data_IF_397979331661
#
_entry.id   IF_397979331661
#
_cell.length_a   1.000
_cell.length_b   1.000
_cell.length_c   1.000
_cell.angle_alpha   90.00
_cell.angle_beta   90.00
_cell.angle_gamma   90.00
#
_symmetry.space_group_name_H-M   'P 1'
#
loop_
_entity.id
_entity.type
_entity.pdbx_description
1 polymer ?
#
# COMPACT_ATOMS: atom_id res chain seq x y z
N UNK A 1 7.90 12.09 -3.24
CA UNK A 1 8.23 12.44 -4.87
C UNK A 1 7.91 14.08 -5.10
N UNK A 2 7.13 14.58 -4.42
CA UNK A 2 6.60 16.10 -5.09
C UNK A 2 6.07 16.79 -4.02
N UNK A 3 7.61 17.02 -2.79
CA UNK A 3 7.55 17.74 -1.21
C UNK A 3 6.62 19.04 -1.79
N UNK A 4 6.50 19.83 -2.89
CA UNK A 4 5.57 21.08 -2.89
C UNK A 4 4.94 21.18 -3.76
N UNK A 5 4.35 19.73 -3.26
CA UNK A 5 2.82 19.69 -4.02
C UNK A 5 1.38 20.05 -3.94
N UNK A 6 1.71 20.05 -2.36
CA UNK A 6 0.95 20.65 -0.76
C UNK A 6 1.72 20.66 0.12
N UNK A 7 1.03 22.09 0.82
CA UNK A 7 1.69 22.32 2.36
C UNK A 7 0.56 21.99 3.25
N UNK A 8 1.39 21.16 4.53
CA UNK A 8 0.45 20.74 5.52
C UNK A 8 0.62 20.72 6.70
N UNK A 9 -0.05 20.92 7.59
CA UNK A 9 -0.08 20.81 9.19
C UNK A 9 0.74 19.63 9.71
N UNK A 10 1.22 19.34 10.68
CA UNK A 10 1.83 18.54 11.55
C UNK A 10 1.35 18.38 13.13
N UNK A 11 0.84 17.52 13.08
CA UNK A 11 -0.24 16.47 14.47
C UNK A 11 1.49 17.03 15.67
N UNK A 12 1.19 16.59 17.00
CA UNK A 12 2.01 16.67 18.02
C UNK A 12 2.96 15.33 17.65
N UNK A 13 2.62 14.54 17.40
CA UNK A 13 3.91 13.20 16.83
C UNK A 13 3.73 13.32 15.58
N UNK A 14 4.64 14.62 14.92
CA UNK A 14 4.94 15.12 13.67
C UNK A 14 4.65 14.02 12.88
N UNK A 15 3.47 13.85 12.84
CA UNK A 15 2.37 12.96 11.05
C UNK A 15 1.95 14.26 10.42
N UNK A 16 1.87 14.31 9.20
CA UNK A 16 1.55 15.43 8.55
C UNK A 16 -0.42 15.09 8.52
N UNK A 17 -0.87 16.33 8.53
CA UNK A 17 -2.44 16.22 8.98
C UNK A 17 -3.06 16.69 7.39
N UNK A 18 -3.93 15.85 6.89
CA UNK A 18 -4.64 16.16 5.34
C UNK A 18 -6.36 15.77 5.96
N UNK A 19 -6.83 16.88 6.51
CA UNK A 19 -7.88 17.47 7.33
C UNK A 19 -8.02 18.55 5.94
N UNK A 20 -8.92 18.72 5.28
CA UNK A 20 -9.30 19.47 4.22
C UNK A 20 -9.42 21.01 4.60
N UNK A 21 -9.64 21.30 5.70
CA UNK A 21 -10.07 22.72 6.15
C UNK A 21 -8.34 23.10 6.58
N UNK A 22 -7.18 22.45 7.07
CA UNK A 22 -6.28 22.74 7.50
C UNK A 22 -5.31 22.73 5.69
N UNK A 23 -5.79 22.06 4.79
CA UNK A 23 -5.18 22.00 3.85
C UNK A 23 -5.77 23.01 2.46
N UNK A 24 -6.60 23.44 3.04
CA UNK A 24 -7.53 24.57 2.47
C UNK A 24 -6.39 26.05 2.89
N UNK A 25 -6.49 26.14 4.12
CA UNK A 25 -5.43 27.24 5.10
C UNK A 25 -4.14 27.05 4.76
N UNK A 26 -4.00 26.12 4.35
CA UNK A 26 -2.19 26.31 4.05
C UNK A 26 -2.05 26.52 2.23
N UNK A 27 -2.56 26.35 1.86
CA UNK A 27 -2.44 26.17 0.27
C UNK A 27 -3.08 27.13 -0.58
N UNK A 28 -4.08 27.63 -0.02
CA UNK A 28 -5.48 28.98 -0.51
C UNK A 28 -5.46 30.21 0.51
N UNK A 29 -4.45 30.92 0.57
CA UNK A 29 -4.96 32.02 1.78
C UNK A 29 -5.86 32.90 1.77
N UNK A 30 -6.31 33.05 0.27
CA UNK A 30 -7.40 33.87 -0.13
C UNK A 30 -8.48 33.28 -0.12
N UNK A 31 -9.06 32.30 0.74
CA UNK A 31 -10.46 31.04 1.21
C UNK A 31 -10.45 32.12 2.42
N UNK A 32 -12.74 32.12 2.37
CA UNK A 32 -12.31 32.83 3.88
C UNK A 32 -12.53 31.78 5.00
N UNK A 33 -11.94 31.86 5.87
CA UNK A 33 -11.51 31.22 7.07
C UNK A 33 -12.89 31.19 7.87
N UNK A 34 -13.99 31.97 7.44
CA UNK A 34 -15.06 31.75 8.16
C UNK A 34 -16.02 30.91 7.68
N UNK A 35 -15.90 30.93 6.70
CA UNK A 35 -17.18 29.20 5.73
C UNK A 35 -16.39 28.08 5.95
N UNK A 36 -15.02 27.38 6.36
CA UNK A 36 -14.44 26.48 6.27
C UNK A 36 -15.69 25.66 7.30
N UNK A 37 -16.51 24.09 6.82
CA UNK A 37 -16.99 23.55 7.04
C UNK A 37 -18.51 23.26 6.62
N UNK A 38 -18.54 24.67 5.91
CA UNK A 38 -19.86 24.68 4.57
C UNK A 38 -19.51 23.66 3.78
N UNK A 39 -20.06 23.24 3.02
CA UNK A 39 -20.86 22.58 2.13
C UNK A 39 -20.19 22.87 1.12
N UNK A 40 -20.32 24.20 0.64
CA UNK A 40 -20.16 24.91 -0.43
C UNK A 40 -18.62 25.15 -0.21
N UNK A 41 -18.24 25.72 0.59
CA UNK A 41 -16.71 25.84 0.79
C UNK A 41 -15.50 24.56 0.77
N UNK A 42 -16.33 23.64 1.23
CA UNK A 42 -15.41 21.99 1.50
C UNK A 42 -15.70 21.52 -0.34
N UNK A 43 -16.40 21.81 -1.48
CA UNK A 43 -16.44 21.55 -2.41
C UNK A 43 -15.43 22.38 -3.45
N UNK A 44 -15.33 23.72 -2.99
CA UNK A 44 -14.17 24.77 -2.79
C UNK A 44 -12.70 24.75 -2.99
N UNK A 45 -12.84 23.91 -1.77
CA UNK A 45 -11.23 23.82 -0.95
C UNK A 45 -10.64 22.19 -2.01
N UNK A 46 -11.98 21.64 -1.94
CA UNK A 46 -11.33 20.38 -2.87
C UNK A 46 -11.11 20.14 -4.31
N UNK A 47 -12.02 20.99 -5.28
CA UNK A 47 -11.35 21.35 -6.29
C UNK A 47 -10.20 22.07 -6.49
N UNK A 48 -9.71 22.90 -5.43
CA UNK A 48 -8.96 23.44 -5.37
C UNK A 48 -7.10 22.54 -5.18
N UNK A 49 -7.38 21.71 -3.89
CA UNK A 49 -6.49 21.14 -4.32
C UNK A 49 -6.61 19.75 -5.34
N UNK A 50 -7.64 19.43 -5.92
CA UNK A 50 -7.55 18.52 -7.00
C UNK A 50 -6.84 18.88 -8.47
N UNK A 51 -6.86 20.48 -8.74
CA UNK A 51 -6.09 21.16 -9.51
C UNK A 51 -4.71 21.51 -9.16
N UNK A 52 -4.64 21.50 -7.89
CA UNK A 52 -3.28 21.57 -7.48
C UNK A 52 -2.18 20.21 -7.24
N UNK A 53 -3.07 19.10 -6.87
CA UNK A 53 -2.03 18.05 -7.51
C UNK A 53 -2.27 17.65 -8.90
N UNK A 54 -3.25 18.25 -9.92
CA UNK A 54 -3.13 17.70 -11.41
C UNK A 54 -2.16 18.43 -11.48
N UNK A 55 -1.63 20.07 -11.65
CA UNK A 55 -0.62 21.05 -12.10
C UNK A 55 0.88 20.41 -11.35
N UNK A 56 0.77 19.94 -10.60
CA UNK A 56 2.23 19.79 -9.21
C UNK A 56 2.63 18.55 -9.57
N UNK A 57 1.67 17.63 -8.99
CA UNK A 57 1.66 15.94 -9.33
C UNK A 57 1.14 15.11 -9.92
N UNK A 58 1.45 15.51 -11.21
CA UNK A 58 0.09 15.02 -12.36
C UNK A 58 0.31 13.32 -12.33
N UNK A 59 1.43 12.60 -12.19
CA UNK A 59 1.49 11.18 -11.76
C UNK A 59 0.64 10.61 -10.98
N UNK A 60 0.79 11.49 -10.07
CA UNK A 60 -0.44 11.06 -8.11
C UNK A 60 -1.50 11.32 -8.83
N UNK A 61 -2.26 12.36 -9.05
CA UNK A 61 -3.58 12.44 -9.15
C UNK A 61 -4.16 11.36 -10.87
N UNK A 62 -3.20 11.12 -11.88
CA UNK A 62 -3.28 10.35 -12.61
C UNK A 62 -3.35 8.69 -12.23
N UNK A 63 -2.83 8.37 -12.06
CA UNK A 63 -2.96 7.46 -10.71
C UNK A 63 -4.30 6.79 -9.89
N UNK A 64 -4.70 8.12 -9.11
CA UNK A 64 -5.84 7.94 -8.58
C UNK A 64 -6.66 7.83 -9.57
N UNK A 65 -6.80 8.57 -10.70
CA UNK A 65 -8.09 9.05 -11.31
C UNK A 65 -8.01 7.87 -12.33
N UNK A 66 -6.97 6.88 -12.65
CA UNK A 66 -6.90 5.59 -13.01
C UNK A 66 -7.03 4.54 -12.64
N UNK A 67 -7.46 4.36 -11.10
CA UNK A 67 -7.86 3.42 -9.70
C UNK A 67 -8.83 3.89 -9.56
N UNK A 68 -10.12 4.49 -10.06
CA UNK A 68 -11.28 4.61 -9.69
C UNK A 68 -12.47 3.64 -9.36
N UNK A 69 -12.02 2.24 -9.80
CA UNK A 69 -12.54 1.11 -9.22
C UNK A 69 -11.77 0.11 -9.12
N UNK A 70 -11.98 -0.92 -8.22
CA UNK A 70 -11.36 -2.37 -8.15
C UNK A 70 -10.70 -2.81 -9.65
N UNK A 71 -11.67 -2.33 -10.40
CA UNK A 71 -10.92 -3.49 -11.85
C UNK A 71 -10.10 -2.37 -12.29
N UNK A 72 -10.51 -1.55 -12.69
CA UNK A 72 -9.30 -0.27 -13.03
C UNK A 72 -8.21 -0.23 -12.32
N UNK A 73 -8.14 -0.40 -11.10
CA UNK A 73 -6.92 -0.55 -10.37
C UNK A 73 -6.23 -1.49 -10.20
N UNK A 74 -7.24 -2.87 -10.39
CA UNK A 74 -6.25 -4.33 -10.92
C UNK A 74 -5.68 -4.47 -12.14
N UNK A 75 -6.49 -3.40 -13.09
CA UNK A 75 -6.10 -3.75 -14.40
C UNK A 75 -4.88 -2.79 -14.69
N UNK A 76 -4.52 -1.67 -13.73
CA UNK A 76 -3.48 -1.02 -14.25
C UNK A 76 -2.26 -1.65 -12.94
N UNK A 77 -2.34 -2.19 -11.74
CA UNK A 77 -1.68 -3.46 -11.14
C UNK A 77 -0.46 -4.36 -12.73
N UNK A 78 -1.56 -5.08 -12.65
CA UNK A 78 -1.78 -6.08 -13.92
C UNK A 78 -1.06 -6.12 -15.18
N UNK A 79 -1.16 -4.59 -15.35
CA UNK A 79 -0.95 -4.42 -16.70
C UNK A 79 0.29 -3.83 -16.78
N UNK A 80 1.54 -3.20 -15.70
CA UNK A 80 2.61 -3.37 -15.69
C UNK A 80 3.35 -4.31 -15.06
N UNK A 81 4.50 -4.44 -15.89
CA UNK A 81 5.56 -5.33 -15.88
C UNK A 81 6.23 -5.36 -14.53
N UNK A 82 6.59 -3.54 -14.33
CA UNK A 82 7.65 -3.24 -13.05
C UNK A 82 6.68 -1.71 -12.89
N UNK A 83 6.51 -1.50 -11.59
CA UNK A 83 5.94 -0.52 -10.87
C UNK A 83 6.08 0.24 -9.35
N UNK A 84 6.08 1.39 -9.22
CA UNK A 84 6.36 2.12 -8.12
C UNK A 84 4.80 2.07 -7.59
N UNK A 85 4.71 1.08 -6.44
CA UNK A 85 3.78 2.07 -5.48
C UNK A 85 4.32 2.64 -4.21
N UNK A 86 2.79 3.26 -3.93
CA UNK A 86 3.41 3.95 -2.37
C UNK A 86 2.37 3.32 -1.47
N UNK A 87 2.82 3.07 -0.36
CA UNK A 87 2.10 2.17 1.30
C UNK A 87 2.56 3.08 2.18
N UNK A 88 1.47 3.50 2.96
CA UNK A 88 1.55 4.17 4.45
C UNK A 88 1.65 3.09 5.64
N UNK A 89 2.95 3.26 6.12
CA UNK A 89 2.72 2.73 7.42
C UNK A 89 3.37 3.75 8.50
N UNK A 90 3.00 3.50 9.66
CA UNK A 90 3.01 4.28 10.85
C UNK A 90 3.23 5.68 10.55
N UNK A 91 2.52 6.71 9.70
CA UNK A 91 2.82 7.67 9.55
C UNK A 91 3.31 8.39 8.85
N UNK A 92 4.03 7.06 7.75
CA UNK A 92 4.74 7.34 6.97
C UNK A 92 4.60 6.97 5.56
N UNK A 93 4.65 7.08 4.47
CA UNK A 93 4.59 6.87 2.91
C UNK A 93 6.42 6.04 2.58
N UNK A 94 5.69 5.15 2.22
CA UNK A 94 7.16 4.58 1.93
C UNK A 94 6.68 4.04 0.43
N UNK A 95 7.45 4.54 -0.64
CA UNK A 95 7.71 3.49 -2.05
C UNK A 95 8.56 2.02 -2.18
N UNK A 96 7.98 1.17 -2.81
CA UNK A 96 8.02 -0.05 -3.32
C UNK A 96 8.31 0.38 -4.92
N UNK A 97 9.22 -0.33 -5.67
CA UNK A 97 9.59 -1.03 -6.88
C UNK A 97 8.65 -2.59 -6.97
N UNK A 98 7.91 -3.02 -7.51
CA UNK A 98 7.42 -4.18 -7.46
C UNK A 98 6.89 -5.10 -8.89
N UNK A 99 6.79 -5.98 -8.39
CA UNK A 99 6.47 -6.28 -10.04
C UNK A 99 4.97 -7.64 -9.40
N UNK A 100 3.99 -7.57 -10.09
CA UNK A 100 2.54 -8.42 -9.83
C UNK A 100 3.09 -9.50 -9.53
N UNK A 101 2.27 -10.49 -9.21
CA UNK A 101 2.73 -11.79 -8.82
C UNK A 101 1.47 -12.58 -9.15
N UNK A 102 0.39 -12.45 -8.61
CA UNK A 102 -0.97 -13.72 -8.53
C UNK A 102 -1.75 -12.55 -7.36
N UNK A 103 -3.11 -13.57 -7.58
CA UNK A 103 -3.99 -12.82 -6.46
C UNK A 103 -4.23 -13.47 -5.25
N UNK A 104 -4.10 -13.35 -4.21
CA UNK A 104 -4.36 -14.03 -3.07
C UNK A 104 -5.80 -14.31 -2.98
N UNK A 105 -5.28 -15.85 -2.83
CA UNK A 105 -6.81 -17.10 -2.89
C UNK A 105 -7.81 -16.87 -1.82
N UNK A 106 -7.61 -16.38 -0.66
CA UNK A 106 -8.57 -16.43 0.03
C UNK A 106 -9.22 -14.80 -0.16
N UNK A 107 -8.57 -13.88 -0.10
CA UNK A 107 -8.96 -12.14 -0.10
C UNK A 107 -8.57 -11.49 -1.48
N UNK A 108 -8.85 -12.44 -2.31
CA UNK A 108 -8.75 -11.94 -3.87
C UNK A 108 -7.77 -10.32 -3.65
N UNK A 109 -6.52 -10.11 -2.87
CA UNK A 109 -5.95 -9.01 -3.18
C UNK A 109 -4.87 -9.28 -4.03
N UNK A 110 -4.26 -8.35 -5.16
CA UNK A 110 -3.23 -8.53 -5.98
C UNK A 110 -1.70 -8.52 -5.36
N UNK A 111 -1.30 -9.48 -5.32
CA UNK A 111 0.13 -9.79 -4.36
C UNK A 111 1.41 -9.18 -5.13
N UNK A 112 2.28 -8.63 -4.27
CA UNK A 112 3.81 -8.09 -5.09
C UNK A 112 4.31 -8.38 -4.88
N UNK A 113 5.41 -8.59 -5.36
CA UNK A 113 6.91 -9.02 -5.00
C UNK A 113 7.64 -7.46 -4.68
N UNK A 114 8.11 -7.02 -3.51
CA UNK A 114 9.39 -5.64 -3.59
C UNK A 114 10.55 -6.52 -3.94
N UNK A 115 10.89 -6.03 -4.80
CA UNK A 115 12.40 -5.84 -5.85
C UNK A 115 13.66 -5.36 -4.89
N UNK A 116 13.48 -4.37 -3.90
CA UNK A 116 14.22 -4.52 -2.60
C UNK A 116 14.85 -5.81 -2.83
N UNK A 117 14.43 -6.74 -1.99
CA UNK A 117 14.69 -8.41 -1.94
C UNK A 117 15.49 -8.91 -3.40
N UNK A 118 16.34 -9.79 -3.10
CA UNK A 118 17.26 -10.48 -4.36
C UNK A 118 16.50 -11.43 -4.01
N UNK A 119 15.64 -12.20 -5.07
CA UNK A 119 15.18 -13.54 -5.51
C UNK A 119 16.06 -14.59 -5.18
N UNK A 120 17.03 -14.28 -5.56
CA UNK A 120 17.99 -15.77 -5.69
C UNK A 120 18.10 -16.22 -4.76
N UNK A 121 18.54 -15.86 -3.31
CA UNK A 121 18.28 -16.38 -2.03
C UNK A 121 16.68 -17.59 -1.71
N UNK A 122 15.67 -16.31 -2.13
CA UNK A 122 14.53 -16.74 -1.59
C UNK A 122 13.79 -18.16 -2.16
N UNK A 123 14.03 -18.24 -4.10
CA UNK A 123 13.66 -19.26 -5.02
C UNK A 123 14.64 -20.62 -4.38
N UNK A 124 15.32 -20.74 -3.77
CA UNK A 124 16.25 -22.05 -3.62
C UNK A 124 15.75 -22.42 -1.83
N UNK A 125 14.79 -21.47 -1.06
CA UNK A 125 14.57 -22.11 0.40
C UNK A 125 13.52 -23.33 0.21
N UNK A 126 13.51 -24.24 1.30
CA UNK A 126 12.59 -25.11 1.01
C UNK A 126 11.53 -24.52 1.28
N UNK A 127 9.82 -25.12 0.89
CA UNK A 127 9.16 -24.50 0.92
C UNK A 127 8.32 -24.19 2.97
N UNK A 128 9.03 -25.00 3.88
CA UNK A 128 8.87 -24.71 4.95
C UNK A 128 9.90 -22.81 5.79
N UNK A 129 10.83 -23.40 5.49
CA UNK A 129 11.63 -21.69 5.61
C UNK A 129 11.29 -20.79 4.92
N UNK A 130 10.77 -20.83 3.83
CA UNK A 130 9.92 -19.94 2.75
C UNK A 130 8.94 -19.68 3.73
N UNK A 131 7.97 -20.31 3.61
CA UNK A 131 6.79 -20.05 5.03
C UNK A 131 7.04 -19.41 5.95
N UNK A 132 8.39 -19.40 6.78
CA UNK A 132 8.28 -19.19 7.98
C UNK A 132 9.63 -17.49 7.70
N UNK A 133 9.94 -17.22 6.92
CA UNK A 133 10.52 -16.08 6.55
C UNK A 133 9.44 -15.23 6.05
N UNK A 134 8.10 -15.76 5.24
CA UNK A 134 6.90 -14.73 4.85
C UNK A 134 6.47 -14.67 6.39
N UNK A 135 6.15 -15.24 7.66
CA UNK A 135 5.81 -14.85 9.05
C UNK A 135 6.75 -13.74 9.47
N UNK A 136 7.36 -13.34 9.00
CA UNK A 136 8.29 -12.22 9.48
C UNK A 136 8.54 -10.84 9.75
N UNK A 137 8.90 -10.07 10.16
CA UNK A 137 8.57 -8.56 9.60
C UNK A 137 10.03 -8.77 8.74
N UNK A 138 9.87 -7.44 7.59
CA UNK A 138 10.62 -7.49 6.21
C UNK A 138 10.01 -8.04 5.14
N UNK A 139 9.14 -7.90 4.79
CA UNK A 139 7.85 -9.06 3.68
C UNK A 139 8.50 -8.36 2.43
N UNK A 140 9.44 -9.08 1.76
CA UNK A 140 9.35 -9.25 0.16
C UNK A 140 7.92 -9.86 -0.70
N UNK A 141 6.97 -10.31 -0.07
CA UNK A 141 5.72 -9.97 -0.51
C UNK A 141 4.67 -8.87 -0.19
N UNK A 142 4.06 -8.16 -0.65
CA UNK A 142 2.90 -7.26 -0.27
C UNK A 142 1.59 -7.57 -0.99
N UNK A 143 0.33 -6.63 -0.26
CA UNK A 143 -0.92 -7.11 -0.45
C UNK A 143 -0.85 -5.48 -1.20
N UNK A 144 -1.42 -5.10 -2.43
CA UNK A 144 -2.15 -4.06 -2.50
C UNK A 144 -3.34 -3.61 -2.08
N UNK A 145 -3.75 -3.23 -1.73
CA UNK A 145 -5.24 -2.56 -1.45
C UNK A 145 -6.00 -1.95 -2.91
N UNK A 146 -7.27 -2.40 -3.30
CA UNK A 146 -7.41 -1.89 -4.68
C UNK A 146 -8.48 -1.04 -4.17
N UNK A 147 -8.81 -0.31 -3.31
CA UNK A 147 -9.12 0.97 -3.11
C UNK A 147 -8.27 2.14 -3.07
N UNK A 148 -8.00 3.04 -4.17
CA UNK A 148 -7.07 4.06 -4.79
C UNK A 148 -5.59 3.79 -4.25
N UNK A 149 -4.93 2.93 -4.89
CA UNK A 149 -3.58 1.93 -4.92
C UNK A 149 -2.97 3.44 -5.55
N UNK A 150 -1.91 3.63 -5.12
CA UNK A 150 -0.94 4.60 -5.61
C UNK A 150 -0.05 4.01 -6.64
N UNK A 151 0.03 3.46 -8.07
CA UNK A 151 0.88 2.84 -8.93
C UNK A 151 1.48 3.93 -9.89
N UNK A 152 2.95 4.14 -9.77
CA UNK A 152 3.64 4.95 -10.72
C UNK A 152 4.39 4.24 -11.21
N UNK A 153 5.19 4.91 -12.80
CA UNK A 153 5.91 4.68 -13.33
C UNK A 153 7.31 4.06 -12.48
N UNK A 154 7.65 2.84 -12.71
CA UNK A 154 9.13 2.41 -12.07
C UNK A 154 10.14 3.34 -11.58
N UNK A 155 10.22 4.41 -13.15
CA UNK A 155 11.18 5.07 -13.05
C UNK A 155 11.42 5.96 -11.72
N UNK A 156 10.12 5.67 -10.89
CA UNK A 156 9.88 6.55 -9.51
C UNK A 156 10.85 6.29 -7.97
N UNK A 157 10.62 4.84 -8.85
CA UNK A 157 11.48 4.13 -7.77
C UNK A 157 12.95 4.67 -7.31
N UNK A 158 13.35 5.05 -8.74
CA UNK A 158 15.00 5.60 -8.91
C UNK A 158 15.05 6.67 -7.68
N UNK A 159 13.86 7.40 -7.58
CA UNK A 159 14.42 9.17 -6.72
C UNK A 159 14.53 8.03 -5.19
N UNK A 160 14.54 6.82 -5.01
CA UNK A 160 14.71 6.30 -3.80
C UNK A 160 16.26 6.16 -3.73
N UNK A 161 17.31 6.31 -2.90
CA UNK A 161 18.47 5.84 -3.02
C UNK A 161 19.14 4.61 -3.02
N UNK A 162 18.10 3.61 -2.29
CA UNK A 162 18.62 2.49 -2.19
C UNK A 162 18.24 1.74 -3.95
N UNK A 163 16.97 2.10 -4.26
CA UNK A 163 17.05 1.72 -6.01
C UNK A 163 17.52 2.33 -6.77
N UNK A 164 18.07 3.46 -6.72
CA UNK A 164 18.79 3.71 -7.56
C UNK A 164 20.70 3.10 -7.09
N UNK A 165 20.74 2.80 -6.10
CA UNK A 165 21.82 1.65 -6.16
C UNK A 165 21.80 0.61 -6.48
N UNK A 166 20.67 -0.02 -6.41
CA UNK A 166 20.16 -1.38 -7.02
C UNK A 166 19.97 -0.73 -9.18
N UNK A 167 19.87 -0.18 -9.21
CA UNK A 167 19.55 -0.35 -10.90
C UNK A 167 18.62 -0.84 -11.73
N UNK A 168 18.33 0.28 -12.75
CA UNK A 168 16.97 -0.26 -13.47
C UNK A 168 17.09 -1.89 -13.67
N UNK A 169 18.37 -1.98 -14.82
CA UNK A 169 18.58 -3.27 -15.12
C UNK A 169 18.55 -4.64 -14.30
N UNK A 170 19.14 -4.53 -12.69
CA UNK A 170 18.90 -5.07 -11.70
C UNK A 170 17.71 -5.54 -11.39
N UNK A 171 16.98 -4.35 -11.43
CA UNK A 171 14.99 -4.43 -11.04
C UNK A 171 14.44 -5.02 -11.82
N UNK A 172 14.57 -5.34 -13.15
CA UNK A 172 14.00 -5.91 -14.45
C UNK A 172 14.82 -7.78 -14.45
N UNK A 173 16.05 -7.51 -13.92
CA UNK A 173 16.70 -8.98 -13.81
C UNK A 173 16.33 -9.94 -12.44
N UNK A 174 15.26 -9.12 -11.48
CA UNK A 174 14.97 -10.01 -10.50
C UNK A 174 13.46 -10.23 -10.59
N UNK A 175 12.85 -9.47 -11.04
CA UNK A 175 11.43 -9.72 -11.75
C UNK A 175 11.22 -10.73 -12.77
N UNK A 176 12.58 -11.10 -13.75
CA UNK A 176 11.73 -11.86 -14.96
C UNK A 176 12.56 -13.17 -13.68
N UNK A 177 13.62 -13.10 -12.80
CA UNK A 177 14.06 -14.72 -12.31
C UNK A 177 13.08 -15.27 -11.53
N UNK A 178 11.82 -14.21 -11.03
CA UNK A 178 10.86 -14.68 -10.10
C UNK A 178 9.94 -14.90 -11.26
N UNK A 179 9.26 -14.55 -11.89
CA UNK A 179 8.30 -14.76 -13.02
C UNK A 179 9.00 -16.25 -14.13
N UNK A 180 10.33 -15.95 -14.08
CA UNK A 180 10.99 -17.75 -14.46
C UNK A 180 10.83 -19.03 -13.50
N UNK A 181 10.22 -18.56 -12.54
CA UNK A 181 10.16 -19.55 -11.49
C UNK A 181 8.95 -19.81 -10.93
N UNK A 182 8.00 -20.18 -11.59
CA UNK A 182 6.80 -20.88 -11.47
C UNK A 182 6.01 -21.86 -10.40
N UNK A 183 7.34 -22.45 -9.59
CA UNK A 183 7.35 -23.71 -8.52
C UNK A 183 7.62 -22.08 -7.10
N UNK A 184 8.38 -21.08 -7.11
CA UNK A 184 8.09 -20.23 -5.99
C UNK A 184 6.75 -19.92 -6.05
N UNK A 185 6.22 -18.73 -7.41
CA UNK A 185 5.04 -18.42 -7.61
C UNK A 185 4.24 -19.52 -6.54
N UNK A 186 3.85 -20.38 -6.99
CA UNK A 186 3.41 -22.08 -6.30
C UNK A 186 3.51 -22.01 -5.03
N UNK A 187 4.55 -22.01 -4.03
CA UNK A 187 5.00 -22.20 -3.31
C UNK A 187 4.50 -20.90 -2.43
N UNK A 188 4.89 -19.71 -2.81
CA UNK A 188 4.25 -18.48 -2.05
C UNK A 188 2.65 -18.19 -2.30
N UNK A 189 2.36 -18.67 -2.82
CA UNK A 189 0.76 -19.09 -3.31
C UNK A 189 -0.13 -19.69 -1.77
N UNK A 190 0.37 -20.71 -2.01
CA UNK A 190 0.14 -21.78 -1.04
C UNK A 190 0.36 -21.39 0.22
N UNK A 191 1.92 -21.02 0.34
CA UNK A 191 2.14 -20.27 2.06
C UNK A 191 1.09 -19.21 2.61
N UNK A 192 1.09 -18.46 1.70
CA UNK A 192 0.04 -17.35 2.15
C UNK A 192 -1.36 -17.61 2.93
N UNK A 193 -2.01 -18.77 1.56
CA UNK A 193 -3.15 -19.13 2.21
C UNK A 193 -3.30 -19.62 3.57
N UNK A 194 -2.04 -20.67 4.01
CA UNK A 194 -1.69 -21.08 5.12
C UNK A 194 -1.75 -20.75 6.42
N UNK A 195 -1.24 -19.19 5.55
CA UNK A 195 -0.82 -18.29 7.28
C UNK A 195 -2.09 -17.47 7.07
N UNK A 196 -2.77 -17.49 6.39
CA UNK A 196 -3.97 -16.86 6.53
C UNK A 196 -5.29 -17.30 7.21
N UNK A 197 -5.33 -18.60 7.05
CA UNK A 197 -5.91 -19.89 7.96
C UNK A 197 -5.25 -20.18 9.38
N UNK A 198 -3.81 -20.22 9.35
CA UNK A 198 -3.37 -19.97 10.63
C UNK A 198 -3.67 -19.04 11.69
N UNK A 199 -4.07 -17.72 11.00
CA UNK A 199 -4.27 -16.19 11.58
C UNK A 199 -6.05 -16.26 12.23
N UNK A 200 -6.69 -17.24 11.32
CA UNK A 200 -8.24 -17.12 11.51
C UNK A 200 -8.48 -18.41 12.89
N UNK A 201 -7.62 -19.13 12.48
CA UNK A 201 -7.89 -20.61 13.97
C UNK A 201 -7.35 -19.64 15.11
N UNK A 202 -6.28 -19.16 15.30
CA UNK A 202 -5.83 -18.09 16.27
C UNK A 202 -7.03 -17.34 16.70
N UNK A 203 -7.65 -16.39 15.68
CA UNK A 203 -8.33 -15.50 16.46
C UNK A 203 -9.61 -16.11 17.17
N UNK A 204 -10.16 -17.44 16.46
CA UNK A 204 -11.35 -17.96 16.45
C UNK A 204 -10.92 -18.41 17.82
N UNK A 205 -9.90 -19.14 18.30
CA UNK A 205 -9.68 -19.40 19.71
C UNK A 205 -9.73 -18.71 20.42
N UNK A 206 -9.07 -17.30 20.35
CA UNK A 206 -8.95 -16.20 21.01
C UNK A 206 -10.61 -15.98 21.93
N UNK A 207 -10.87 -15.68 20.81
CA UNK A 207 -12.75 -15.00 21.27
C UNK A 207 -13.16 -15.95 21.76
N UNK A 208 -13.33 -17.68 21.71
CA UNK A 208 -13.75 -18.58 22.29
C UNK A 208 -13.34 -18.67 23.99
N UNK A 209 -11.92 -18.22 24.19
CA UNK A 209 -11.47 -17.76 25.74
C UNK A 209 -12.01 -16.78 26.22
N UNK A 210 -12.02 -15.48 25.20
CA UNK A 210 -13.16 -14.16 25.73
C UNK A 210 -14.40 -14.33 26.23
N UNK A 211 -15.30 -15.09 25.44
CA UNK A 211 -16.56 -15.89 25.67
C UNK A 211 -16.67 -16.27 26.84
N UNK A 212 -15.57 -17.27 27.61
CA UNK A 212 -16.00 -17.94 28.71
C UNK A 212 -15.44 -17.35 29.89
N UNK A 213 -15.14 -16.36 29.84
CA UNK A 213 -14.76 -15.46 30.88
C UNK A 213 -15.93 -14.82 31.77
N UNK A 214 -16.36 -15.50 33.22
CA UNK A 214 -17.43 -14.72 33.73
C UNK A 214 -17.60 -13.69 33.93
N UNK A 215 -16.58 -12.84 33.85
CA UNK A 215 -16.54 -11.33 33.69
C UNK A 215 -17.56 -11.01 32.91
N UNK A 216 -17.06 -11.09 32.08
CA UNK A 216 -18.32 -11.00 30.13
C UNK A 216 -19.34 -11.22 30.35
N UNK A 217 -20.02 -12.12 30.81
CA UNK A 217 -21.31 -12.26 31.29
C UNK A 217 -22.39 -11.77 31.70
N UNK A 218 -21.26 -10.46 32.88
CA UNK A 218 -21.86 -9.56 33.39
C UNK A 218 -22.96 -8.56 32.66
N UNK A 219 -22.50 -8.31 31.40
CA UNK A 219 -23.23 -6.94 30.76
C UNK A 219 -23.53 -7.30 29.38
N UNK A 220 -24.35 -8.04 29.19
CA UNK A 220 -24.88 -8.56 28.09
C UNK A 220 -26.73 -8.92 28.64
N UNK A 221 -27.31 -8.31 29.65
CA UNK A 221 -28.35 -8.21 30.33
C UNK A 221 -28.94 -6.93 30.60
N UNK A 222 -29.33 -5.70 29.74
CA UNK A 222 -30.09 -4.59 30.19
C UNK A 222 -30.67 -4.17 29.03
#
# INVERSE_FOLDING_TARGET
>A
FFPDSLKTTFSKSANPVFKLADLGMQNFPELDKSKFHTATQDVEVSAKVMNKFRSTAKPIYDSAFLSTSKDKAKKLITGNELFTTVLYFFGKARAFACTYLFDHKKYFWPMVYCLETDPNELIKLSYYDLKEKMKKPGKFLRAIPLKHPVILNISFSQKEPMYAQIGMEKLKERAKIIKDNPKFLENCSKALLEIAEEKELSKKKKNDKTSKDPHNQLYSGG
#
